data_IF_269496937034
#
_entry.id   IF_269496937034
#
_cell.length_a   1.000
_cell.length_b   1.000
_cell.length_c   1.000
_cell.angle_alpha   90.00
_cell.angle_beta   90.00
_cell.angle_gamma   90.00
#
_symmetry.space_group_name_H-M   'P 1'
#
loop_
_entity.id
_entity.type
_entity.pdbx_description
1 polymer ?
#
# COMPACT_ATOMS: atom_id res chain seq x y z
N UNK A 1 -19.37 -17.44 37.78
CA UNK A 1 -19.24 -17.81 36.30
C UNK A 1 -20.07 -17.76 34.90
N UNK A 2 -20.68 -16.78 34.78
CA UNK A 2 -21.42 -16.45 33.38
C UNK A 2 -20.86 -15.43 32.54
N UNK A 3 -19.67 -14.61 33.44
CA UNK A 3 -19.29 -13.53 32.56
C UNK A 3 -18.90 -13.77 31.43
N UNK A 4 -17.52 -15.03 30.96
CA UNK A 4 -17.06 -15.26 29.96
C UNK A 4 -18.18 -15.56 28.65
N UNK A 5 -19.27 -16.11 28.79
CA UNK A 5 -19.52 -16.24 27.62
C UNK A 5 -20.38 -15.33 26.98
N UNK A 6 -20.91 -13.71 27.61
CA UNK A 6 -21.33 -12.78 27.57
C UNK A 6 -20.16 -11.89 26.07
N UNK A 7 -19.12 -11.92 27.17
CA UNK A 7 -17.97 -11.03 26.50
C UNK A 7 -17.69 -11.91 25.17
N UNK A 8 -17.60 -13.06 24.80
CA UNK A 8 -17.32 -14.40 23.66
C UNK A 8 -18.23 -13.89 22.30
N UNK A 9 -19.56 -13.57 23.10
CA UNK A 9 -20.56 -12.74 21.97
C UNK A 9 -20.42 -11.75 21.74
N UNK A 10 -20.20 -10.35 22.36
CA UNK A 10 -19.95 -9.49 22.02
C UNK A 10 -18.73 -8.77 21.23
N UNK A 11 -17.62 -9.51 21.58
CA UNK A 11 -16.58 -9.93 20.43
C UNK A 11 -16.52 -10.61 19.04
N UNK A 12 -17.42 -11.44 18.87
CA UNK A 12 -18.23 -12.38 17.90
C UNK A 12 -18.89 -10.97 17.03
N UNK A 13 -19.97 -10.17 17.43
CA UNK A 13 -20.40 -9.40 16.97
C UNK A 13 -19.94 -8.17 16.51
N UNK A 14 -18.87 -7.95 17.03
CA UNK A 14 -17.88 -6.89 16.70
C UNK A 14 -17.21 -7.10 15.48
N UNK A 15 -16.63 -8.65 15.46
CA UNK A 15 -15.99 -9.34 14.11
C UNK A 15 -17.00 -9.04 12.90
N UNK A 16 -17.59 -9.18 13.12
CA UNK A 16 -19.02 -9.85 12.26
C UNK A 16 -19.48 -8.31 11.54
N UNK A 17 -19.42 -7.09 12.48
CA UNK A 17 -19.70 -5.80 12.12
C UNK A 17 -18.52 -5.43 11.29
N UNK A 18 -17.40 -5.89 11.89
CA UNK A 18 -15.91 -5.13 10.88
C UNK A 18 -15.99 -5.80 9.80
N UNK A 19 -16.02 -7.17 9.65
CA UNK A 19 -16.10 -7.78 8.55
C UNK A 19 -16.92 -6.77 7.28
N UNK A 20 -18.31 -6.91 7.81
CA UNK A 20 -19.57 -6.57 6.76
C UNK A 20 -19.09 -5.00 6.23
N UNK A 21 -18.30 -4.12 7.20
CA UNK A 21 -17.91 -2.93 6.65
C UNK A 21 -16.46 -2.92 6.05
N UNK A 22 -15.69 -3.95 6.08
CA UNK A 22 -14.39 -3.70 5.84
C UNK A 22 -15.35 -4.40 4.02
N UNK A 23 -15.93 -5.04 3.97
CA UNK A 23 -16.16 -5.38 2.38
C UNK A 23 -16.95 -4.22 2.02
N UNK A 24 -17.62 -3.73 2.39
CA UNK A 24 -18.12 -2.17 1.70
C UNK A 24 -17.69 -1.27 1.45
N UNK A 25 -17.30 -1.01 2.20
CA UNK A 25 -16.05 0.03 2.17
C UNK A 25 -14.50 -0.23 1.53
N UNK A 26 -14.35 -1.24 1.33
CA UNK A 26 -13.33 -2.17 1.05
C UNK A 26 -13.90 -1.64 -0.91
N UNK A 27 -14.89 -2.50 -0.82
CA UNK A 27 -15.41 -2.06 -2.10
C UNK A 27 -15.44 -1.13 -3.28
N UNK A 28 -16.21 -0.10 -2.26
CA UNK A 28 -15.91 1.70 -3.01
C UNK A 28 -14.59 1.76 -3.08
N UNK A 29 -13.62 2.00 -2.33
CA UNK A 29 -12.50 2.30 -2.25
C UNK A 29 -11.87 1.30 -3.36
N UNK A 30 -11.75 0.45 -3.57
CA UNK A 30 -11.65 -0.64 -4.88
C UNK A 30 -11.95 0.10 -6.50
N UNK A 31 -13.59 0.38 -6.13
CA UNK A 31 -13.63 0.80 -7.34
C UNK A 31 -13.78 2.44 -7.30
N UNK A 32 -13.63 2.88 -6.96
CA UNK A 32 -12.67 4.19 -7.06
C UNK A 32 -11.16 4.49 -7.39
N UNK A 33 -10.64 3.83 -6.27
CA UNK A 33 -9.29 3.96 -6.41
C UNK A 33 -8.77 3.08 -7.70
N UNK A 34 -9.11 1.72 -8.50
CA UNK A 34 -9.17 1.31 -9.71
C UNK A 34 -9.30 2.29 -10.44
N UNK A 35 -10.55 3.10 -10.60
CA UNK A 35 -10.83 4.32 -11.60
C UNK A 35 -10.03 5.20 -12.10
N UNK A 36 -9.79 5.85 -10.50
CA UNK A 36 -8.70 6.88 -10.55
C UNK A 36 -7.30 6.46 -11.13
N UNK A 37 -6.67 5.52 -10.61
CA UNK A 37 -5.16 5.48 -10.76
C UNK A 37 -5.49 4.58 -12.07
N UNK A 38 -6.26 3.82 -12.98
CA UNK A 38 -6.43 4.06 -14.56
C UNK A 38 -6.35 5.25 -15.26
N UNK A 39 -7.34 6.21 -14.82
CA UNK A 39 -7.21 7.68 -15.40
C UNK A 39 -6.07 8.15 -15.12
N UNK A 40 -5.02 7.62 -14.08
CA UNK A 40 -3.95 8.56 -13.74
C UNK A 40 -2.48 7.54 -15.23
N UNK A 41 -2.84 6.81 -15.08
CA UNK A 41 -2.29 5.55 -15.68
C UNK A 41 -2.34 6.26 -17.55
N UNK A 42 -3.45 6.66 -17.89
CA UNK A 42 -4.24 6.96 -19.43
C UNK A 42 -3.42 8.52 -19.41
N UNK A 43 -3.29 9.29 -18.69
CA UNK A 43 -3.09 10.80 -18.73
C UNK A 43 -1.35 10.87 -18.83
N UNK A 44 -1.15 10.07 -18.54
CA UNK A 44 0.63 10.32 -18.28
C UNK A 44 0.90 9.26 -19.66
N UNK A 45 0.27 8.42 -20.16
CA UNK A 45 0.12 7.48 -21.39
C UNK A 45 0.13 8.40 -22.55
N UNK A 46 -0.72 8.69 -22.49
CA UNK A 46 -1.38 9.67 -23.51
C UNK A 46 -0.91 11.12 -23.66
N UNK A 47 -0.15 11.74 -22.89
CA UNK A 47 0.02 14.01 -22.76
C UNK A 47 1.60 13.48 -22.71
N UNK A 48 2.27 13.88 -24.24
CA UNK A 48 3.50 14.18 -24.31
C UNK A 48 3.93 15.01 -23.43
N UNK A 49 3.28 16.34 -23.05
CA UNK A 49 3.91 16.82 -22.48
C UNK A 49 3.77 16.88 -21.15
N UNK A 50 3.58 15.62 -20.34
CA UNK A 50 3.47 14.91 -18.81
C UNK A 50 4.75 14.24 -19.17
N UNK A 51 5.31 13.32 -20.12
CA UNK A 51 6.13 12.80 -20.24
C UNK A 51 7.40 13.27 -20.19
N UNK A 52 8.07 14.08 -19.95
CA UNK A 52 8.94 15.08 -19.92
C UNK A 52 9.62 15.65 -18.41
N UNK A 53 8.28 15.31 -17.98
CA UNK A 53 8.26 15.99 -16.31
C UNK A 53 8.78 14.74 -15.55
N UNK A 54 9.70 14.92 -14.33
CA UNK A 54 10.14 13.69 -13.43
C UNK A 54 8.97 13.65 -12.83
N UNK A 55 8.63 14.70 -12.02
CA UNK A 55 7.37 14.29 -11.15
C UNK A 55 6.09 14.07 -12.07
N UNK A 56 5.86 13.79 -12.69
CA UNK A 56 4.99 12.91 -13.29
C UNK A 56 4.91 11.63 -13.73
N UNK A 57 6.32 11.10 -13.96
CA UNK A 57 6.96 9.38 -14.20
C UNK A 57 6.92 9.38 -12.45
N UNK A 58 6.78 9.90 -11.31
CA UNK A 58 6.79 9.82 -9.70
C UNK A 58 5.34 9.23 -9.60
N UNK A 59 4.37 9.96 -10.28
CA UNK A 59 3.38 9.91 -10.10
C UNK A 59 2.62 8.68 -10.84
N UNK A 60 2.80 8.51 -12.07
CA UNK A 60 3.19 7.60 -13.31
C UNK A 60 2.90 6.09 -11.99
N UNK A 61 4.19 6.48 -11.53
CA UNK A 61 5.04 5.09 -10.83
C UNK A 61 4.23 4.76 -9.34
N UNK A 62 3.90 5.90 -8.98
CA UNK A 62 2.99 6.11 -7.39
C UNK A 62 0.85 5.23 -7.77
N UNK A 63 0.93 5.27 -8.94
CA UNK A 63 -0.70 5.00 -9.06
C UNK A 63 -0.27 3.42 -10.02
N UNK A 64 0.64 3.05 -10.49
CA UNK A 64 0.62 1.43 -10.90
C UNK A 64 1.09 0.84 -9.67
N UNK A 65 1.91 1.48 -8.48
CA UNK A 65 1.78 0.98 -7.15
C UNK A 65 0.69 0.80 -6.64
N UNK A 66 -0.06 2.18 -5.87
CA UNK A 66 -1.15 1.62 -5.22
C UNK A 66 -2.64 1.08 -6.26
N UNK A 67 -2.03 0.78 -7.76
CA UNK A 67 -3.09 -0.59 -8.21
C UNK A 67 -2.66 -1.92 -7.78
N UNK A 68 -1.71 -2.09 -7.59
CA UNK A 68 -0.77 -3.18 -7.19
C UNK A 68 -1.36 -3.38 -5.79
N UNK A 69 -1.49 -2.48 -4.92
CA UNK A 69 -2.13 -2.46 -3.18
C UNK A 69 -3.66 -2.62 -3.23
N UNK A 70 -4.21 -2.23 -4.41
CA UNK A 70 -5.67 -2.33 -4.04
C UNK A 70 -5.84 -3.69 -4.64
N UNK A 71 -5.38 -4.51 -5.67
CA UNK A 71 -5.20 -5.57 -6.44
C UNK A 71 -4.72 -6.56 -5.25
N UNK A 72 -4.25 -6.89 -5.01
CA UNK A 72 -3.62 -7.83 -4.08
C UNK A 72 -3.71 -7.38 -2.23
N UNK A 73 -4.14 -6.47 -1.91
CA UNK A 73 -4.28 -6.43 -0.64
C UNK A 73 -5.87 -6.22 -0.38
N UNK A 74 -6.75 -5.21 -1.40
CA UNK A 74 -7.98 -4.88 -1.12
C UNK A 74 -9.17 -5.82 -1.60
N UNK A 75 -8.75 -6.23 -3.08
CA UNK A 75 -9.82 -7.04 -3.45
C UNK A 75 -10.32 -8.38 -2.49
N UNK A 76 -8.79 -9.11 -2.39
CA UNK A 76 -9.11 -10.05 -1.47
C UNK A 76 -9.41 -10.15 -0.19
N UNK A 77 -8.97 -9.19 0.39
CA UNK A 77 -10.41 -8.75 1.27
C UNK A 77 -12.07 -8.83 1.29
N UNK A 78 -11.69 -8.14 0.00
CA UNK A 78 -12.96 -7.65 -0.17
C UNK A 78 -14.01 -8.91 -0.46
N UNK A 79 -12.99 -9.86 -1.79
CA UNK A 79 -13.51 -11.20 -1.46
C UNK A 79 -14.11 -12.13 -0.56
N UNK A 80 -13.31 -11.97 0.62
CA UNK A 80 -13.28 -12.61 1.68
C UNK A 80 -14.41 -12.26 2.85
N UNK A 81 -14.60 -11.36 2.72
CA UNK A 81 -16.05 -10.37 3.36
C UNK A 81 -17.08 -11.04 3.22
N UNK A 82 -17.38 -11.11 1.74
CA UNK A 82 -18.33 -11.65 0.91
C UNK A 82 -18.88 -13.09 0.85
N UNK A 83 -17.61 -13.88 0.39
CA UNK A 83 -17.59 -15.10 0.02
C UNK A 83 -17.49 -15.98 1.48
N UNK A 84 -16.80 -15.34 2.45
CA UNK A 84 -16.72 -16.25 3.44
C UNK A 84 -14.96 -17.28 3.43
N UNK A 85 -14.63 -16.56 2.13
CA UNK A 85 -13.56 -17.88 2.16
C UNK A 85 -13.02 -17.00 0.97
N UNK A 86 -11.47 -16.71 1.99
CA UNK A 86 -10.49 -15.56 1.43
C UNK A 86 -9.43 -16.80 0.41
N UNK A 87 -9.51 -16.70 -1.18
CA UNK A 87 -8.90 -17.85 -1.64
C UNK A 87 -7.48 -17.50 -1.19
N UNK A 88 -7.05 -15.96 -1.27
CA UNK A 88 -5.12 -16.78 -0.87
C UNK A 88 -5.28 -17.24 0.64
N UNK A 89 -5.73 -17.23 1.37
CA UNK A 89 -5.31 -18.63 2.61
C UNK A 89 -5.50 -20.14 2.00
N UNK A 90 -5.19 -20.57 0.90
CA UNK A 90 -5.61 -22.15 0.40
C UNK A 90 -4.15 -22.20 0.30
N UNK A 91 -2.84 -20.96 0.22
CA UNK A 91 -1.84 -21.34 0.24
C UNK A 91 -0.84 -20.20 0.81
N UNK A 92 0.04 -21.34 1.88
CA UNK A 92 1.07 -20.16 3.03
C UNK A 92 1.69 -19.41 1.84
N UNK A 93 2.20 -19.95 0.78
CA UNK A 93 2.94 -19.01 -0.03
C UNK A 93 2.34 -17.37 -0.78
N UNK A 94 1.34 -17.89 -0.66
CA UNK A 94 0.65 -16.70 -1.13
C UNK A 94 -0.02 -16.00 -0.33
N UNK A 95 -0.37 -16.17 0.92
CA UNK A 95 -0.13 -15.59 2.36
C UNK A 95 0.80 -14.30 2.55
N UNK A 96 2.46 -15.16 1.96
CA UNK A 96 3.25 -14.60 2.32
C UNK A 96 4.02 -13.47 1.35
N UNK A 97 3.25 -13.44 0.19
CA UNK A 97 3.63 -12.82 -0.98
C UNK A 97 2.42 -11.75 -1.24
N UNK A 98 1.32 -12.30 -0.84
CA UNK A 98 -0.21 -10.91 -0.37
C UNK A 98 0.60 -9.75 0.63
N UNK A 99 1.19 -10.24 1.71
CA UNK A 99 1.87 -8.73 2.77
C UNK A 99 2.83 -8.35 2.05
N UNK A 100 3.73 -9.55 1.36
CA UNK A 100 4.97 -8.72 0.83
C UNK A 100 4.79 -7.28 0.02
N UNK A 101 3.83 -7.56 -0.76
CA UNK A 101 3.77 -7.35 -2.24
C UNK A 101 3.12 -5.91 -1.75
N UNK A 102 1.74 -6.34 -0.80
CA UNK A 102 1.32 -5.36 -0.54
C UNK A 102 1.63 -3.89 0.08
N UNK A 103 2.52 -4.10 1.01
CA UNK A 103 3.06 -3.32 1.82
C UNK A 103 4.48 -2.99 1.23
N UNK A 104 5.11 -3.39 0.36
CA UNK A 104 5.93 -2.82 -0.29
C UNK A 104 5.73 -2.05 -1.54
N UNK A 105 4.20 -2.51 -2.13
CA UNK A 105 3.68 -1.27 -2.90
C UNK A 105 3.12 -0.20 -2.23
N UNK A 106 2.47 -0.20 -1.65
CA UNK A 106 2.32 0.92 -0.80
C UNK A 106 3.62 2.05 -0.15
N UNK A 107 4.26 1.71 0.03
CA UNK A 107 5.56 2.17 0.56
C UNK A 107 6.08 3.08 -0.65
N UNK A 108 6.46 1.97 -2.20
CA UNK A 108 7.00 2.84 -3.38
C UNK A 108 5.19 3.96 -4.05
N UNK A 109 4.36 3.36 -3.58
CA UNK A 109 3.77 4.56 -4.15
C UNK A 109 3.84 5.91 -3.22
N UNK A 110 3.72 6.03 -1.51
CA UNK A 110 4.11 7.01 -0.72
C UNK A 110 5.33 7.80 -1.12
N UNK A 111 6.34 7.04 -1.39
CA UNK A 111 7.83 7.76 -1.55
C UNK A 111 7.79 8.33 -2.98
N UNK A 112 7.21 7.78 -4.03
CA UNK A 112 7.06 8.14 -5.40
C UNK A 112 6.07 9.59 -5.10
N UNK A 113 5.36 9.80 -4.34
CA UNK A 113 4.20 10.91 -3.98
C UNK A 113 5.07 11.75 -3.21
N UNK A 114 6.27 11.69 -2.60
CA UNK A 114 6.81 12.39 -1.64
C UNK A 114 7.72 12.90 -2.68
N UNK A 115 8.28 11.88 -3.73
CA UNK A 115 9.43 12.41 -4.68
C UNK A 115 9.23 13.57 -5.79
N UNK A 116 7.70 13.32 -5.79
CA UNK A 116 6.30 14.07 -6.75
C UNK A 116 6.46 15.57 -6.08
N UNK A 117 6.63 15.22 -4.89
CA UNK A 117 5.88 16.81 -4.17
C UNK A 117 7.42 17.45 -4.36
N UNK A 118 8.46 17.04 -3.52
CA UNK A 118 10.11 17.27 -3.44
C UNK A 118 9.90 18.13 -5.20
N UNK A 119 10.15 17.68 -6.02
CA UNK A 119 10.16 17.81 -7.52
C UNK A 119 9.49 19.00 -7.87
N UNK A 120 8.11 19.40 -7.43
CA UNK A 120 7.22 20.50 -7.61
C UNK A 120 7.62 21.30 -6.61
N UNK A 121 8.20 21.39 -5.19
CA UNK A 121 8.63 21.79 -4.62
C UNK A 121 9.86 22.74 -4.94
N UNK A 122 10.73 22.56 -5.95
CA UNK A 122 12.06 22.62 -5.77
C UNK A 122 11.94 23.33 -7.40
N UNK A 123 11.12 22.68 -8.18
CA UNK A 123 10.63 23.97 -9.64
C UNK A 123 10.01 25.03 -8.85
N UNK A 124 9.52 25.20 -8.06
CA UNK A 124 8.57 26.20 -7.80
C UNK A 124 9.25 27.07 -6.58
N UNK A 125 10.75 26.89 -6.60
CA UNK A 125 11.69 27.72 -5.36
C UNK A 125 12.45 28.70 -6.92
N UNK A 126 12.52 30.23 -6.84
CA UNK A 126 13.03 30.85 -7.75
C UNK A 126 14.39 30.71 -8.02
N UNK A 127 15.57 30.71 -6.73
CA UNK A 127 16.83 30.53 -7.18
C UNK A 127 17.10 29.19 -7.30
N UNK A 128 16.38 28.02 -6.65
CA UNK A 128 16.63 26.32 -7.88
C UNK A 128 16.24 26.11 -9.22
N UNK A 129 15.12 26.89 -9.62
CA UNK A 129 14.62 26.61 -11.00
C UNK A 129 16.03 26.69 -11.67
N UNK A 130 17.19 27.10 -12.03
CA UNK A 130 18.06 27.16 -12.52
C UNK A 130 18.95 26.16 -12.23
N UNK A 131 18.49 25.13 -11.36
CA UNK A 131 19.36 24.09 -11.47
C UNK A 131 18.20 22.58 -11.68
N UNK A 132 18.08 21.85 -12.49
CA UNK A 132 17.49 20.87 -13.02
C UNK A 132 18.09 19.85 -12.29
N UNK A 133 17.87 19.90 -10.94
CA UNK A 133 18.30 18.19 -9.88
C UNK A 133 17.94 17.27 -10.08
N UNK A 134 16.13 17.00 -10.49
CA UNK A 134 15.54 15.96 -10.75
C UNK A 134 15.96 15.50 -12.26
N UNK A 135 16.59 14.81 -13.05
CA UNK A 135 16.48 14.47 -14.38
C UNK A 135 15.79 13.21 -14.31
N UNK A 136 14.91 12.87 -15.92
CA UNK A 136 14.08 11.82 -15.81
C UNK A 136 15.24 10.68 -15.75
N UNK A 137 16.29 10.65 -16.18
CA UNK A 137 17.52 9.47 -15.82
C UNK A 137 17.25 8.89 -14.26
N UNK A 138 17.43 10.34 -13.76
CA UNK A 138 18.10 10.28 -11.89
C UNK A 138 16.46 9.76 -11.47
N UNK A 139 15.53 10.24 -11.94
CA UNK A 139 14.18 9.63 -11.64
C UNK A 139 13.88 8.52 -11.73
N UNK A 140 13.72 7.93 -12.67
CA UNK A 140 13.87 5.71 -13.48
C UNK A 140 14.57 5.56 -12.03
N UNK A 141 16.32 6.10 -12.08
CA UNK A 141 17.26 5.15 -10.80
C UNK A 141 16.84 5.01 -9.68
N UNK A 142 15.63 6.45 -8.87
CA UNK A 142 15.12 6.90 -7.61
C UNK A 142 14.03 5.94 -7.41
N UNK A 143 13.37 5.76 -8.84
CA UNK A 143 11.90 4.87 -8.41
C UNK A 143 12.36 2.98 -8.51
N UNK A 144 13.06 2.29 -9.36
CA UNK A 144 14.11 1.20 -9.32
C UNK A 144 14.73 1.49 -7.86
N UNK A 145 15.65 2.15 -7.05
CA UNK A 145 16.25 2.30 -5.81
C UNK A 145 15.45 1.75 -4.77
N UNK A 146 14.16 2.63 -5.21
CA UNK A 146 12.81 2.33 -4.01
C UNK A 146 11.96 1.32 -3.83
N UNK A 147 12.34 0.40 -5.01
CA UNK A 147 11.26 -0.83 -5.31
C UNK A 147 12.41 -1.62 -4.37
N UNK A 148 13.48 -2.03 -4.83
CA UNK A 148 14.32 -2.87 -4.25
C UNK A 148 14.59 -2.66 -3.19
N UNK A 149 14.74 -1.42 -2.59
CA UNK A 149 15.07 -1.15 -1.25
C UNK A 149 13.51 -1.33 -0.41
N UNK A 150 12.22 -1.14 -0.89
CA UNK A 150 11.14 -1.73 -0.65
C UNK A 150 11.16 -2.91 -0.10
N UNK A 151 11.34 -3.20 -1.41
CA UNK A 151 11.09 -5.52 -1.49
C UNK A 151 12.68 -5.47 -0.64
N UNK A 152 13.13 -5.77 -0.35
CA UNK A 152 14.15 -5.62 0.59
C UNK A 152 13.59 -5.55 1.93
N UNK A 153 13.40 -4.64 2.42
CA UNK A 153 13.11 -4.03 4.02
C UNK A 153 11.89 -5.21 4.16
N UNK A 154 10.57 -5.14 3.22
CA UNK A 154 9.18 -5.50 3.53
C UNK A 154 9.61 -7.49 3.55
N UNK A 155 10.79 -8.15 3.01
CA UNK A 155 11.00 -9.62 2.52
C UNK A 155 10.83 -9.68 4.02
N UNK A 156 11.31 -9.19 4.88
CA UNK A 156 11.26 -10.00 6.44
C UNK A 156 9.43 -10.40 6.87
N UNK A 157 8.30 -9.87 6.05
CA UNK A 157 7.13 -10.22 5.91
C UNK A 157 7.09 -11.64 5.55
N UNK A 158 7.95 -11.92 4.52
CA UNK A 158 7.58 -13.58 3.87
C UNK A 158 8.33 -14.56 5.13
N UNK A 159 8.78 -14.32 6.21
CA UNK A 159 9.52 -14.72 7.06
C UNK A 159 8.42 -14.76 8.20
N UNK A 160 8.11 -13.97 8.62
CA UNK A 160 7.09 -13.87 9.72
C UNK A 160 5.94 -14.36 9.80
N UNK A 161 5.11 -14.10 8.56
CA UNK A 161 3.65 -14.83 8.53
C UNK A 161 3.71 -16.10 8.42
N UNK A 162 2.85 -16.74 9.42
CA UNK A 162 2.32 -18.16 9.11
C UNK A 162 0.87 -18.42 8.41
N UNK A 163 0.47 -19.35 8.30
CA UNK A 163 -1.17 -19.35 7.82
C UNK A 163 -1.03 -21.27 9.05
N UNK A 164 -2.05 -20.77 9.99
CA UNK A 164 -1.83 -21.75 11.19
C UNK A 164 -3.38 -22.81 10.50
N UNK A 165 -3.78 -22.19 10.06
CA UNK A 165 -5.00 -22.57 9.53
C UNK A 165 -5.36 -22.46 8.23
N UNK A 166 -6.17 -23.04 7.07
CA UNK A 166 -5.95 -23.03 6.40
C UNK A 166 -6.98 -21.28 5.13
N UNK A 167 -7.60 -20.99 6.64
CA UNK A 167 -8.90 -20.05 6.56
C UNK A 167 -7.63 -18.91 7.69
N UNK A 168 -6.57 -18.72 8.08
CA UNK A 168 -6.00 -17.67 8.27
C UNK A 168 -4.40 -17.80 8.39
N UNK A 169 -4.01 -16.33 8.55
CA UNK A 169 -2.64 -15.51 8.03
C UNK A 169 -2.68 -14.31 9.18
N UNK A 170 -1.69 -14.62 10.04
CA UNK A 170 -1.09 -14.46 11.07
C UNK A 170 0.20 -13.97 11.49
N UNK A 171 0.40 -12.96 11.63
CA UNK A 171 2.01 -12.93 12.49
C UNK A 171 2.56 -14.03 13.35
N UNK A 172 3.44 -15.07 13.12
CA UNK A 172 3.85 -15.53 13.92
C UNK A 172 4.28 -15.30 15.53
N UNK A 173 5.42 -14.20 15.39
CA UNK A 173 6.32 -13.36 16.41
C UNK A 173 5.65 -12.07 16.89
N UNK A 174 4.89 -11.78 18.11
CA UNK A 174 4.18 -10.98 18.23
C UNK A 174 5.62 -9.72 18.78
N UNK A 175 6.66 -9.62 18.67
CA UNK A 175 7.37 -8.56 18.61
C UNK A 175 7.68 -8.26 17.25
N UNK A 176 7.36 -9.22 16.14
CA UNK A 176 7.43 -8.22 14.78
C UNK A 176 6.21 -7.50 14.55
N UNK A 177 4.99 -8.24 15.18
CA UNK A 177 3.82 -7.81 15.37
C UNK A 177 3.70 -5.91 15.49
N UNK A 178 4.21 -6.05 16.88
CA UNK A 178 4.43 -4.68 17.25
C UNK A 178 5.48 -3.83 16.39
N UNK A 179 6.24 -3.86 15.73
CA UNK A 179 7.04 -3.55 15.64
C UNK A 179 6.73 -3.32 13.45
N UNK A 180 6.14 -3.89 12.93
CA UNK A 180 5.13 -4.29 11.76
C UNK A 180 3.88 -2.76 11.95
N UNK A 181 3.39 -2.77 13.23
CA UNK A 181 2.11 -1.49 13.43
C UNK A 181 2.80 -0.50 13.56
N UNK A 182 4.04 0.02 14.47
CA UNK A 182 4.52 1.04 14.59
C UNK A 182 5.05 1.98 13.21
N UNK A 183 5.98 0.66 12.49
CA UNK A 183 6.23 0.92 11.36
C UNK A 183 5.24 1.40 10.09
N UNK A 184 4.00 0.62 10.33
CA UNK A 184 2.89 1.34 9.24
C UNK A 184 2.68 2.40 9.77
N UNK A 185 2.52 2.80 11.21
CA UNK A 185 1.63 4.12 11.42
C UNK A 185 2.97 4.72 11.43
N UNK A 186 3.77 4.82 11.36
CA UNK A 186 4.80 6.15 11.20
C UNK A 186 5.03 6.26 9.51
N UNK A 187 5.14 5.24 8.74
CA UNK A 187 5.59 5.37 7.37
C UNK A 187 4.01 6.29 6.54
N UNK A 188 2.84 5.70 6.99
CA UNK A 188 1.54 5.97 6.18
C UNK A 188 1.61 7.70 7.01
N UNK A 189 1.14 7.81 8.12
CA UNK A 189 1.02 8.76 8.55
C UNK A 189 1.92 10.17 8.67
N UNK A 190 2.79 9.76 9.22
CA UNK A 190 3.72 10.86 9.94
C UNK A 190 4.71 11.33 8.65
N UNK A 191 5.13 10.65 7.57
CA UNK A 191 5.85 10.67 5.89
C UNK A 191 5.50 11.60 5.41
N UNK A 192 4.13 11.62 4.83
CA UNK A 192 3.75 12.34 4.01
C UNK A 192 2.90 13.56 4.89
N UNK A 193 2.41 13.79 5.85
CA UNK A 193 2.39 15.04 6.86
C UNK A 193 3.85 16.09 6.74
N UNK A 194 4.68 15.62 6.87
CA UNK A 194 5.93 15.89 6.99
C UNK A 194 6.44 16.72 5.79
N UNK A 195 6.32 15.80 4.20
CA UNK A 195 6.29 16.38 3.06
C UNK A 195 5.73 17.68 3.05
N UNK A 196 4.02 17.53 3.58
CA UNK A 196 2.74 18.56 2.57
C UNK A 196 3.31 19.42 3.52
N UNK A 197 3.99 19.37 4.79
CA UNK A 197 4.14 20.94 5.71
C UNK A 197 5.10 22.09 5.94
#
# INVERSE_FOLDING_TARGET
MSSTGTDQNEITQLLAISDVLFAYVGLTIMLLGTFGNTIDVISFARLESLKTLASALFLLASAIASQCVLSFGLLTRVIGGFSGIDPLYTSVVLCKIRWMVRTASGAVSLTCICFAAIDRYLFSCHEIHRYHLITMKRARWAILISIFFWLSVFSSYAIFYTSPTPLSCTIANPVFAYFASYFNLFHYSILPLSVIS
#
